data_IF_336155822871
#
_entry.id   IF_336155822871
#
_cell.length_a   1.000
_cell.length_b   1.000
_cell.length_c   1.000
_cell.angle_alpha   90.00
_cell.angle_beta   90.00
_cell.angle_gamma   90.00
#
_symmetry.space_group_name_H-M   'P 1'
#
loop_
_entity.id
_entity.type
_entity.pdbx_description
1 polymer ?
#
# COMPACT_ATOMS: atom_id res chain seq x y z
N UNK A 1 -20.59 -13.59 -2.98
CA UNK A 1 -21.82 -12.30 -3.00
C UNK A 1 -20.76 -11.79 -3.56
N UNK A 2 -20.90 -11.55 -5.12
CA UNK A 2 -19.67 -10.80 -6.25
C UNK A 2 -20.37 -9.48 -5.94
N UNK A 3 -19.25 -8.23 -5.49
CA UNK A 3 -19.84 -6.68 -5.31
C UNK A 3 -19.64 -6.25 -6.53
N UNK A 4 -20.58 -5.69 -7.12
CA UNK A 4 -20.70 -4.83 -8.47
C UNK A 4 -20.43 -3.29 -8.38
N UNK A 5 -19.26 -2.90 -9.23
CA UNK A 5 -19.18 -1.70 -9.28
C UNK A 5 -19.92 -0.67 -10.33
N UNK A 6 -19.63 0.57 -9.72
CA UNK A 6 -19.98 1.63 -10.90
C UNK A 6 -18.44 1.85 -11.57
N UNK A 7 -18.46 2.88 -12.59
CA UNK A 7 -17.15 3.20 -13.43
C UNK A 7 -16.26 4.32 -12.09
N UNK A 8 -17.04 4.73 -11.76
CA UNK A 8 -16.44 5.80 -10.49
C UNK A 8 -15.32 4.88 -9.58
N UNK A 9 -16.36 3.95 -8.84
CA UNK A 9 -15.53 2.83 -7.75
C UNK A 9 -14.69 2.36 -8.68
N UNK A 10 -14.73 2.00 -9.66
CA UNK A 10 -13.62 1.29 -10.03
C UNK A 10 -12.62 2.10 -10.54
N UNK A 11 -12.57 3.60 -10.78
CA UNK A 11 -11.69 4.50 -10.87
C UNK A 11 -11.15 4.62 -10.12
N UNK A 12 -11.63 4.76 -8.32
CA UNK A 12 -11.87 5.36 -7.75
C UNK A 12 -9.93 4.02 -7.10
N UNK A 13 -10.80 2.63 -7.21
CA UNK A 13 -9.99 1.52 -6.62
C UNK A 13 -8.45 1.37 -7.49
N UNK A 14 -8.29 1.70 -8.73
CA UNK A 14 -7.15 2.09 -9.31
C UNK A 14 -6.28 3.56 -9.63
N UNK A 15 -7.34 4.62 -8.52
CA UNK A 15 -6.69 5.85 -8.07
C UNK A 15 -6.52 6.27 -9.53
N UNK A 16 -7.43 6.38 -10.66
CA UNK A 16 -7.22 7.18 -11.59
C UNK A 16 -8.94 7.76 -11.61
N UNK A 17 -8.80 8.55 -12.96
CA UNK A 17 -10.04 9.64 -13.01
C UNK A 17 -11.33 8.72 -13.61
N UNK A 18 -12.10 8.92 -13.40
CA UNK A 18 -13.38 7.79 -14.25
C UNK A 18 -13.04 8.05 -16.20
N UNK A 19 -13.18 9.08 -16.49
CA UNK A 19 -12.43 9.36 -17.68
C UNK A 19 -11.48 8.32 -17.95
N UNK A 20 -10.38 8.48 -17.89
CA UNK A 20 -8.93 7.36 -17.46
C UNK A 20 -9.84 6.09 -17.75
N UNK A 21 -10.31 5.63 -16.39
CA UNK A 21 -11.01 4.71 -16.35
C UNK A 21 -11.92 4.30 -17.60
N UNK A 22 -12.90 4.69 -18.02
CA UNK A 22 -13.59 4.34 -19.33
C UNK A 22 -12.38 4.35 -20.82
N UNK A 23 -11.54 5.18 -20.75
CA UNK A 23 -10.91 4.89 -21.60
C UNK A 23 -10.08 3.79 -21.54
N UNK A 24 -9.69 3.23 -20.87
CA UNK A 24 -8.60 1.70 -20.91
C UNK A 24 -9.90 0.68 -20.82
N UNK A 25 -10.95 0.79 -20.60
CA UNK A 25 -12.07 0.35 -20.67
C UNK A 25 -12.43 -0.11 -22.46
N UNK A 26 -12.08 0.74 -23.19
CA UNK A 26 -12.89 1.31 -24.28
C UNK A 26 -11.40 0.52 -25.40
N UNK A 27 -10.44 0.78 -24.88
CA UNK A 27 -9.00 0.07 -25.35
C UNK A 27 -8.32 -1.13 -24.91
N UNK A 28 -9.49 -1.95 -24.29
CA UNK A 28 -9.32 -3.45 -24.05
C UNK A 28 -8.09 -3.57 -22.71
N UNK A 29 -8.21 -2.50 -22.12
CA UNK A 29 -6.92 -2.48 -21.21
C UNK A 29 -7.23 -2.52 -19.36
N UNK A 30 -8.36 -2.52 -19.38
CA UNK A 30 -9.26 -3.00 -17.93
C UNK A 30 -10.41 -4.02 -17.92
N UNK A 31 -10.82 -4.39 -17.12
CA UNK A 31 -11.91 -5.42 -17.23
C UNK A 31 -13.23 -4.95 -18.35
N UNK A 32 -13.99 -6.19 -18.54
CA UNK A 32 -15.08 -5.88 -19.48
C UNK A 32 -16.34 -5.51 -18.39
N UNK A 33 -16.91 -4.38 -18.87
CA UNK A 33 -18.19 -4.25 -18.40
C UNK A 33 -19.14 -5.59 -18.15
N UNK A 34 -19.78 -5.48 -17.01
CA UNK A 34 -20.90 -7.21 -16.91
C UNK A 34 -21.75 -6.95 -18.32
N UNK A 35 -22.72 -7.53 -18.68
CA UNK A 35 -23.33 -7.52 -19.40
C UNK A 35 -24.79 -7.15 -19.53
N UNK A 36 -25.24 -6.95 -18.09
CA UNK A 36 -26.26 -6.33 -17.48
C UNK A 36 -26.11 -4.79 -16.82
N UNK A 37 -26.64 -4.09 -17.69
CA UNK A 37 -26.21 -2.80 -16.90
C UNK A 37 -26.56 -2.62 -15.46
N UNK A 38 -26.90 -1.31 -14.80
CA UNK A 38 -27.46 -1.32 -13.96
C UNK A 38 -28.96 -0.68 -14.23
N UNK A 39 -29.97 -0.09 -13.08
CA UNK A 39 -31.15 0.37 -12.94
C UNK A 39 -31.40 1.47 -14.09
N UNK A 40 -30.37 2.19 -14.00
CA UNK A 40 -30.15 3.69 -15.13
C UNK A 40 -29.46 3.58 -16.16
N UNK A 41 -29.24 1.85 -16.81
CA UNK A 41 -28.66 1.78 -17.64
C UNK A 41 -27.29 1.89 -17.74
N UNK A 42 -26.35 1.94 -16.90
CA UNK A 42 -25.03 2.23 -16.75
C UNK A 42 -23.91 1.19 -16.56
N UNK A 43 -23.41 1.10 -17.23
CA UNK A 43 -22.27 -0.28 -16.94
C UNK A 43 -21.67 -0.12 -15.55
N UNK A 44 -21.58 -1.84 -15.46
CA UNK A 44 -21.28 -2.10 -14.37
C UNK A 44 -20.07 -3.21 -14.41
N UNK A 45 -19.43 -3.27 -13.42
CA UNK A 45 -18.21 -4.50 -13.33
C UNK A 45 -17.78 -4.90 -11.99
N UNK A 46 -17.44 -6.61 -12.10
CA UNK A 46 -16.83 -7.28 -11.32
C UNK A 46 -15.96 -6.48 -10.06
N UNK A 47 -15.95 -6.33 -9.17
CA UNK A 47 -14.95 -5.47 -7.85
C UNK A 47 -13.86 -6.62 -7.88
N UNK A 48 -14.20 -7.67 -7.78
CA UNK A 48 -13.14 -8.77 -7.72
C UNK A 48 -11.99 -8.86 -8.96
N UNK A 49 -12.69 -8.84 -9.83
CA UNK A 49 -11.89 -8.64 -11.06
C UNK A 49 -11.08 -7.16 -11.40
N UNK A 50 -11.67 -6.22 -11.18
CA UNK A 50 -11.16 -4.79 -11.24
C UNK A 50 -9.86 -4.51 -9.97
N UNK A 51 -10.01 -5.13 -9.03
CA UNK A 51 -9.32 -5.78 -7.99
C UNK A 51 -7.50 -6.35 -8.58
N UNK A 52 -8.27 -7.62 -9.27
CA UNK A 52 -7.08 -8.39 -9.37
C UNK A 52 -6.40 -8.10 -10.66
N UNK A 53 -7.15 -7.26 -11.79
CA UNK A 53 -6.61 -7.37 -13.18
C UNK A 53 -5.61 -6.15 -13.19
N UNK A 54 -4.44 -6.68 -14.13
CA UNK A 54 -3.16 -5.75 -13.61
C UNK A 54 -3.26 -4.31 -14.50
N UNK A 55 -3.37 -3.23 -13.76
CA UNK A 55 -3.45 -2.21 -14.28
C UNK A 55 -1.95 -1.88 -15.30
N UNK A 56 -2.53 -1.27 -16.82
CA UNK A 56 -1.33 -0.60 -17.24
C UNK A 56 -0.85 0.37 -16.74
N UNK A 57 0.55 0.38 -16.64
CA UNK A 57 1.10 2.27 -16.16
C UNK A 57 1.06 1.88 -14.74
N UNK A 58 0.52 1.12 -13.68
CA UNK A 58 0.59 1.50 -12.65
C UNK A 58 1.70 1.63 -12.11
N UNK A 59 2.01 2.83 -10.97
CA UNK A 59 3.59 3.13 -10.88
C UNK A 59 4.11 4.14 -11.88
N UNK A 60 4.02 4.44 -13.38
CA UNK A 60 4.14 4.89 -14.21
C UNK A 60 3.73 6.13 -14.34
N UNK A 61 4.28 7.12 -13.83
CA UNK A 61 3.67 8.10 -13.92
C UNK A 61 4.36 9.10 -15.51
N UNK A 62 3.41 8.75 -16.66
CA UNK A 62 4.06 9.51 -17.90
C UNK A 62 5.14 10.34 -18.03
N UNK A 63 4.75 11.13 -16.79
CA UNK A 63 5.61 12.55 -16.50
C UNK A 63 6.76 12.28 -15.55
N UNK A 64 6.88 11.66 -14.46
CA UNK A 64 8.12 10.63 -14.09
C UNK A 64 8.31 9.13 -14.11
N UNK A 65 8.23 8.83 -15.46
CA UNK A 65 8.95 7.52 -15.47
C UNK A 65 9.99 7.81 -15.95
N UNK A 66 11.25 8.01 -15.74
CA UNK A 66 12.30 8.14 -16.03
C UNK A 66 13.66 7.76 -14.78
N UNK A 67 14.85 7.42 -15.21
CA UNK A 67 15.87 6.81 -14.68
C UNK A 67 16.11 8.08 -13.10
N UNK A 68 15.65 9.22 -13.17
CA UNK A 68 15.86 9.62 -11.61
C UNK A 68 14.79 9.38 -10.56
N UNK A 69 13.56 8.89 -11.51
CA UNK A 69 12.30 8.26 -10.76
C UNK A 69 12.65 7.25 -10.33
N UNK A 70 13.43 5.74 -11.31
CA UNK A 70 13.45 4.79 -10.77
C UNK A 70 14.85 4.88 -9.73
N UNK A 71 16.24 6.18 -10.00
CA UNK A 71 16.49 5.99 -8.91
C UNK A 71 16.31 6.78 -7.55
N UNK A 72 15.29 7.46 -7.18
CA UNK A 72 14.68 7.94 -6.36
C UNK A 72 13.74 6.59 -5.52
N UNK A 73 13.20 5.84 -6.16
CA UNK A 73 12.27 4.24 -5.63
C UNK A 73 13.41 3.66 -5.02
N UNK A 74 14.33 3.35 -6.14
CA UNK A 74 15.22 2.82 -5.13
C UNK A 74 16.48 2.82 -3.97
N UNK A 75 16.43 4.66 -4.31
CA UNK A 75 16.95 5.16 -2.19
C UNK A 75 15.82 5.23 -1.42
N UNK A 76 14.36 5.27 -1.65
CA UNK A 76 13.25 5.18 -0.79
C UNK A 76 12.87 3.47 -0.01
N UNK A 77 13.77 2.63 -1.01
CA UNK A 77 13.84 1.27 -0.64
C UNK A 77 14.92 0.91 0.08
N UNK A 78 16.00 1.15 -0.38
CA UNK A 78 17.34 1.48 0.50
C UNK A 78 17.40 1.89 2.11
N UNK A 79 16.74 2.90 2.08
CA UNK A 79 16.26 3.82 3.37
C UNK A 79 15.22 2.78 4.14
N UNK A 80 14.22 2.19 3.44
CA UNK A 80 13.50 1.46 4.02
C UNK A 80 13.87 0.14 4.68
N UNK A 81 15.15 -0.74 3.99
CA UNK A 81 15.58 -1.87 4.79
C UNK A 81 16.78 -1.37 6.00
N UNK A 82 17.26 -0.59 5.58
CA UNK A 82 17.60 0.71 6.49
C UNK A 82 17.10 0.80 8.68
N UNK A 83 16.11 1.07 7.80
CA UNK A 83 14.69 1.52 9.01
C UNK A 83 14.47 -0.10 9.76
N UNK A 84 14.68 -0.97 8.87
CA UNK A 84 14.05 -2.46 9.36
C UNK A 84 15.15 -2.57 10.13
N UNK A 85 16.62 -3.05 9.50
CA UNK A 85 17.65 -3.07 10.67
C UNK A 85 18.08 -2.44 11.51
N UNK A 86 17.48 -1.06 11.91
CA UNK A 86 17.64 -0.35 12.97
C UNK A 86 16.80 -0.28 13.88
N UNK A 87 15.45 -1.35 13.63
CA UNK A 87 13.98 -1.25 14.48
C UNK A 87 14.95 -2.67 15.23
N UNK A 88 15.73 -3.52 14.57
CA UNK A 88 16.00 -4.98 14.66
C UNK A 88 17.23 -5.07 15.72
N UNK A 89 17.67 -4.03 15.50
CA UNK A 89 18.57 -3.33 16.58
C UNK A 89 18.27 -2.69 17.87
N UNK A 90 17.00 -1.98 17.94
CA UNK A 90 16.29 -1.87 18.73
C UNK A 90 15.71 -2.36 19.71
N UNK A 91 15.27 -3.71 19.44
CA UNK A 91 14.64 -5.10 19.89
C UNK A 91 15.51 -5.27 20.51
N UNK A 92 17.09 -5.46 20.14
CA UNK A 92 17.95 -6.37 20.49
C UNK A 92 18.24 -5.68 21.82
N UNK A 93 18.31 -4.39 21.70
CA UNK A 93 18.66 -3.74 22.84
C UNK A 93 17.66 -3.52 23.91
N UNK A 94 16.75 -3.53 23.54
CA UNK A 94 15.62 -3.56 24.44
C UNK A 94 15.16 -4.79 25.36
N UNK A 95 15.38 -6.04 24.56
CA UNK A 95 15.63 -7.05 25.38
C UNK A 95 16.98 -7.40 26.39
N UNK A 96 18.05 -6.93 25.74
CA UNK A 96 19.54 -6.65 26.93
C UNK A 96 18.96 -5.80 27.57
N UNK A 97 18.27 -4.91 27.95
CA UNK A 97 17.96 -3.54 29.24
C UNK A 97 17.09 -4.66 29.77
N UNK A 98 16.04 -5.34 28.97
CA UNK A 98 14.93 -6.04 30.09
C UNK A 98 15.73 -7.24 31.24
N UNK A 99 16.91 -7.69 30.04
CA UNK A 99 17.68 -8.83 31.24
C UNK A 99 18.81 -8.65 32.20
N UNK A 100 19.01 -7.22 32.28
CA UNK A 100 19.27 -6.44 32.97
C UNK A 100 18.61 -5.42 34.32
N UNK A 101 17.27 -5.41 33.96
CA UNK A 101 16.20 -5.67 35.20
C UNK A 101 16.08 -3.62 35.02
N UNK A 102 16.49 -3.29 33.29
CA UNK A 102 15.76 -1.73 33.18
C UNK A 102 14.42 -1.49 33.04
N UNK A 103 14.20 -0.32 33.93
CA UNK A 103 12.77 0.39 33.69
C UNK A 103 12.05 0.34 32.25
N UNK A 104 11.33 -0.39 32.10
CA UNK A 104 10.53 -0.15 30.85
C UNK A 104 9.93 1.33 29.97
N UNK A 105 9.76 2.05 30.77
CA UNK A 105 9.41 3.38 30.91
C UNK A 105 11.00 4.38 30.05
N UNK A 106 11.98 3.92 31.24
CA UNK A 106 13.25 4.65 30.31
C UNK A 106 14.06 3.93 29.79
N UNK A 107 13.68 2.63 29.02
CA UNK A 107 14.08 2.29 27.99
C UNK A 107 13.71 2.56 26.66
N UNK A 108 11.90 2.55 26.82
CA UNK A 108 11.30 3.15 26.05
C UNK A 108 10.82 4.63 25.61
N UNK A 109 11.63 5.86 26.53
CA UNK A 109 11.89 6.84 26.04
C UNK A 109 13.41 6.79 25.57
N UNK A 110 14.32 6.02 25.74
CA UNK A 110 15.88 6.29 24.88
C UNK A 110 15.65 5.44 23.82
N UNK A 111 14.50 4.49 23.41
CA UNK A 111 14.50 4.09 21.99
C UNK A 111 13.72 5.08 21.07
N UNK A 112 12.79 6.65 22.25
CA UNK A 112 11.70 7.36 21.14
C UNK A 112 10.82 6.19 20.30
N UNK A 113 10.16 5.17 21.39
CA UNK A 113 9.02 4.56 21.03
C UNK A 113 7.43 4.83 22.13
N UNK A 114 6.38 4.14 22.03
CA UNK A 114 5.76 3.88 23.22
C UNK A 114 6.33 2.83 24.08
N UNK A 115 5.55 3.31 25.47
CA UNK A 115 5.65 2.04 25.91
C UNK A 115 4.81 0.42 25.51
N UNK A 116 3.71 1.33 25.04
CA UNK A 116 3.01 0.08 24.29
C UNK A 116 3.97 -0.66 23.76
N UNK A 117 4.35 0.22 22.69
CA UNK A 117 5.64 -0.65 21.49
C UNK A 117 6.03 -1.33 22.15
N UNK A 118 7.03 -0.54 23.27
CA UNK A 118 8.12 -2.00 23.84
C UNK A 118 7.79 -2.66 24.73
N UNK A 119 6.48 -2.67 25.38
CA UNK A 119 5.65 -3.74 26.27
C UNK A 119 5.59 -4.95 24.58
N UNK A 120 5.06 -4.03 23.59
CA UNK A 120 4.98 -5.41 22.76
C UNK A 120 5.79 -6.05 22.17
N UNK A 121 7.16 -5.43 21.64
CA UNK A 121 8.65 -6.07 21.49
C UNK A 121 8.87 -7.26 22.38
N UNK A 122 8.24 -7.26 23.60
CA UNK A 122 8.80 -8.28 24.74
C UNK A 122 8.25 -9.28 25.05
N UNK A 123 7.26 -9.36 24.67
CA UNK A 123 6.40 -10.09 24.49
C UNK A 123 6.07 -11.31 22.83
N UNK A 124 6.88 -10.90 21.96
CA UNK A 124 7.49 -12.12 21.25
C UNK A 124 8.89 -12.54 21.65
#
# INVERSE_FOLDING_TARGET
>A
MTQTWSSAECAAAWGVKPATWLGYVSRGQAPAPLPEPDEQGRKRWDADEVRRYPRPGAGRSRSGAGPEAEALLAQMREVAERLEELRGRQQELLAAGKQQGLELSAMAKALNISRQTAYAWLKE
#
